data_IF_422000721341
#
_entry.id   IF_422000721341
#
_cell.length_a   1.000
_cell.length_b   1.000
_cell.length_c   1.000
_cell.angle_alpha   90.00
_cell.angle_beta   90.00
_cell.angle_gamma   90.00
#
_symmetry.space_group_name_H-M   'P 1'
#
loop_
_entity.id
_entity.type
_entity.pdbx_description
1 polymer ?
#
# COMPACT_ATOMS: atom_id res chain seq x y z
N UNK A 1 18.58 -70.89 -16.96
CA UNK A 1 19.33 -70.42 -15.74
C UNK A 1 19.03 -68.84 -15.77
N UNK A 2 18.08 -68.88 -14.68
CA UNK A 2 17.43 -67.20 -14.18
C UNK A 2 18.65 -65.60 -13.99
N UNK A 3 18.44 -65.07 -15.05
CA UNK A 3 18.86 -63.55 -14.17
C UNK A 3 18.13 -62.45 -14.62
N UNK A 4 17.42 -62.04 -13.59
CA UNK A 4 16.75 -60.54 -13.80
C UNK A 4 17.71 -59.89 -12.99
N UNK A 5 17.92 -58.55 -13.45
CA UNK A 5 18.08 -57.55 -12.83
C UNK A 5 18.13 -56.41 -13.48
N UNK A 6 17.78 -55.23 -12.94
CA UNK A 6 17.01 -53.78 -13.42
C UNK A 6 18.41 -52.94 -13.84
N UNK A 7 18.02 -52.22 -14.72
CA UNK A 7 18.43 -50.24 -14.39
C UNK A 7 17.07 -49.61 -14.86
N UNK A 8 16.44 -49.16 -14.03
CA UNK A 8 16.04 -47.64 -13.75
C UNK A 8 16.76 -46.78 -14.11
N UNK A 9 16.07 -45.55 -14.39
CA UNK A 9 17.21 -44.11 -14.10
C UNK A 9 17.55 -43.96 -15.12
N UNK A 10 17.11 -42.52 -15.60
CA UNK A 10 17.19 -41.33 -15.72
C UNK A 10 16.42 -40.74 -16.68
N UNK A 11 15.47 -40.49 -16.75
CA UNK A 11 14.57 -39.33 -17.34
C UNK A 11 14.24 -38.09 -16.34
N UNK A 12 16.06 -37.27 -15.90
CA UNK A 12 15.94 -36.33 -15.10
C UNK A 12 14.95 -35.35 -15.87
N UNK A 13 13.24 -35.28 -14.86
CA UNK A 13 12.26 -34.29 -15.01
C UNK A 13 13.25 -32.98 -14.32
N UNK A 14 13.94 -32.17 -14.65
CA UNK A 14 13.73 -30.75 -14.37
C UNK A 14 12.48 -30.48 -13.72
N UNK A 15 12.08 -30.90 -12.68
CA UNK A 15 11.20 -29.83 -12.40
C UNK A 15 11.43 -28.80 -11.84
N UNK A 16 11.79 -27.58 -12.49
CA UNK A 16 11.62 -26.57 -11.80
C UNK A 16 10.17 -26.35 -11.26
N UNK A 17 10.42 -26.26 -9.86
CA UNK A 17 9.14 -26.15 -9.24
C UNK A 17 9.09 -24.41 -9.43
N UNK A 18 8.07 -24.04 -10.26
CA UNK A 18 7.84 -22.63 -10.06
C UNK A 18 7.09 -21.91 -8.90
N UNK A 19 8.19 -21.97 -7.68
CA UNK A 19 7.93 -20.98 -6.92
C UNK A 19 6.68 -19.28 -6.80
N UNK A 20 5.19 -19.61 -6.81
CA UNK A 20 4.48 -18.67 -7.41
C UNK A 20 5.07 -17.72 -6.21
N UNK A 21 5.44 -16.44 -6.24
CA UNK A 21 5.99 -15.62 -5.95
C UNK A 21 4.48 -15.11 -4.70
N UNK A 22 4.15 -14.75 -3.99
CA UNK A 22 3.08 -14.48 -3.40
C UNK A 22 2.91 -13.22 -3.63
N UNK A 23 1.89 -12.07 -4.11
CA UNK A 23 1.98 -10.95 -3.85
C UNK A 23 1.41 -10.27 -2.74
N UNK A 24 2.53 -10.02 -1.87
CA UNK A 24 1.86 -9.70 -0.65
C UNK A 24 1.15 -8.51 -0.01
N UNK A 25 1.22 -7.45 -1.32
CA UNK A 25 0.30 -6.20 -1.21
C UNK A 25 -1.32 -6.80 -1.47
N UNK A 26 -1.63 -7.72 -1.25
CA UNK A 26 -2.84 -8.14 -1.40
C UNK A 26 -2.92 -9.41 -0.34
N UNK A 27 -2.07 -10.02 0.22
CA UNK A 27 -1.94 -10.76 1.57
C UNK A 27 -2.90 -9.90 2.97
N UNK A 28 -3.88 -10.32 3.43
CA UNK A 28 -4.35 -9.20 4.17
C UNK A 28 -2.72 -9.35 5.37
N UNK A 29 -3.14 -8.15 6.28
CA UNK A 29 -2.14 -8.40 7.00
C UNK A 29 -0.79 -8.21 6.92
N UNK A 30 -0.18 -8.47 5.99
CA UNK A 30 1.54 -8.15 5.45
C UNK A 30 1.24 -6.55 5.63
N UNK A 31 2.74 -6.48 6.35
CA UNK A 31 3.63 -5.58 6.33
C UNK A 31 4.63 -5.17 5.92
N UNK A 32 5.58 -4.12 6.52
CA UNK A 32 7.14 -3.71 6.32
C UNK A 32 6.83 -2.94 5.45
N UNK A 33 8.06 -2.36 5.31
CA UNK A 33 8.96 -1.27 4.36
C UNK A 33 8.62 -1.64 2.88
N UNK A 34 9.20 -3.39 2.76
CA UNK A 34 9.06 -3.31 1.50
C UNK A 34 7.35 -3.91 0.50
N UNK A 35 6.70 -3.95 1.55
CA UNK A 35 5.36 -4.02 1.56
C UNK A 35 4.76 -3.13 0.92
N UNK A 36 4.82 -1.77 1.95
CA UNK A 36 4.58 -0.40 1.71
C UNK A 36 5.19 0.16 0.25
N UNK A 37 6.96 0.01 0.03
CA UNK A 37 7.57 0.61 -1.39
C UNK A 37 6.48 -0.50 -2.38
N UNK A 38 6.60 -1.72 -2.26
CA UNK A 38 5.76 -2.69 -3.40
C UNK A 38 4.29 -1.90 -3.84
N UNK A 39 3.33 -1.75 -2.61
CA UNK A 39 1.91 -1.18 -2.98
C UNK A 39 2.11 0.01 -3.49
N UNK A 40 2.77 1.50 -3.10
CA UNK A 40 3.60 2.61 -3.39
C UNK A 40 3.72 2.43 -5.29
N UNK A 41 4.66 1.35 -5.46
CA UNK A 41 5.04 1.10 -6.78
C UNK A 41 4.05 0.78 -7.27
N UNK A 42 2.78 -0.32 -7.35
CA UNK A 42 1.82 -0.55 -8.17
C UNK A 42 0.97 0.66 -8.45
N UNK A 43 0.71 1.57 -6.92
CA UNK A 43 0.03 2.86 -7.25
C UNK A 43 0.72 3.95 -8.16
N UNK A 44 1.41 3.76 -8.08
CA UNK A 44 2.62 5.06 -9.47
C UNK A 44 2.68 4.22 -11.09
N UNK A 45 2.85 2.76 -11.24
CA UNK A 45 2.89 2.66 -12.24
C UNK A 45 1.43 2.05 -12.70
N UNK A 46 0.49 2.33 -12.16
CA UNK A 46 -1.24 2.27 -12.61
C UNK A 46 -1.38 3.98 -12.56
N UNK A 47 -0.58 4.99 -12.30
CA UNK A 47 -0.76 6.39 -12.29
C UNK A 47 -1.69 7.01 -11.61
N UNK A 48 -2.54 5.91 -10.66
CA UNK A 48 -3.16 6.64 -9.57
C UNK A 48 -3.12 7.34 -8.60
N UNK A 49 -1.55 7.86 -8.42
CA UNK A 49 -0.60 8.82 -7.44
C UNK A 49 0.19 9.48 -8.36
N UNK A 50 0.42 10.99 -8.31
CA UNK A 50 1.73 11.75 -9.34
C UNK A 50 2.24 11.46 -8.06
N UNK A 51 2.16 12.02 -6.93
CA UNK A 51 3.16 12.31 -5.59
C UNK A 51 3.06 11.30 -4.40
N UNK A 52 4.04 10.26 -4.14
CA UNK A 52 4.14 9.42 -3.23
C UNK A 52 4.85 9.66 -2.37
N UNK A 53 5.57 10.35 -2.00
CA UNK A 53 6.24 10.67 -1.11
C UNK A 53 5.50 10.96 0.17
N UNK A 54 4.44 11.83 0.32
CA UNK A 54 3.07 11.38 1.28
C UNK A 54 2.99 10.27 1.87
N UNK A 55 2.25 9.32 0.84
CA UNK A 55 1.72 8.13 1.09
C UNK A 55 3.14 7.54 1.89
N UNK A 56 4.70 7.56 1.32
CA UNK A 56 5.39 7.15 2.15
C UNK A 56 5.56 7.46 3.86
N UNK A 57 5.20 8.81 4.18
CA UNK A 57 5.64 9.33 4.86
C UNK A 57 4.55 8.85 6.27
N UNK A 58 3.14 8.96 5.54
CA UNK A 58 1.95 8.33 6.26
C UNK A 58 2.13 7.00 6.81
N UNK A 59 2.58 5.89 5.81
CA UNK A 59 2.81 4.80 6.13
C UNK A 59 3.59 4.46 7.14
N UNK A 60 4.72 5.13 7.22
CA UNK A 60 6.10 5.30 8.37
C UNK A 60 5.51 5.69 9.66
N UNK A 61 4.76 6.74 9.31
CA UNK A 61 4.32 7.71 10.95
C UNK A 61 2.97 7.03 11.43
N UNK A 62 2.01 6.64 10.58
CA UNK A 62 0.87 5.83 11.69
C UNK A 62 1.03 4.71 11.91
N UNK A 63 1.80 3.98 11.80
CA UNK A 63 1.80 2.89 11.98
C UNK A 63 3.52 1.81 11.94
N UNK A 64 4.47 2.44 11.32
CA UNK A 64 5.52 2.34 11.33
C UNK A 64 5.75 0.79 10.22
N UNK A 65 5.54 1.33 8.99
CA UNK A 65 4.91 0.67 7.90
C UNK A 65 4.31 -0.64 8.68
N UNK A 66 2.67 -0.60 9.07
CA UNK A 66 2.02 -0.97 9.87
C UNK A 66 2.93 -2.35 10.84
N UNK A 67 3.82 -2.34 11.63
CA UNK A 67 4.57 -2.43 12.26
C UNK A 67 3.58 -2.90 13.93
N UNK A 68 3.07 -1.56 13.80
CA UNK A 68 2.29 -0.85 15.19
C UNK A 68 0.85 -0.62 14.78
N UNK A 69 0.12 -1.60 13.92
CA UNK A 69 -1.25 -1.42 13.61
C UNK A 69 -2.02 -1.84 15.08
N UNK A 70 -3.26 -0.94 14.75
CA UNK A 70 -4.07 -0.95 16.50
C UNK A 70 -4.88 -2.24 15.96
N UNK A 71 -4.93 -3.36 17.06
CA UNK A 71 -6.01 -4.66 16.80
C UNK A 71 -7.58 -3.92 16.78
N UNK A 72 -8.06 -4.63 15.80
CA UNK A 72 -9.39 -4.48 15.35
C UNK A 72 -9.80 -3.18 14.55
N UNK A 73 -8.59 -2.73 14.27
CA UNK A 73 -8.85 -1.04 12.99
C UNK A 73 -8.27 -1.90 12.01
N UNK A 74 -8.90 -1.85 11.45
CA UNK A 74 -9.31 -1.94 9.54
C UNK A 74 -8.80 -1.20 8.63
N UNK A 75 -7.96 0.26 8.94
CA UNK A 75 -7.45 1.10 8.44
C UNK A 75 -6.49 1.21 7.20
N UNK A 76 -5.35 -0.61 8.37
CA UNK A 76 -4.42 -0.67 7.38
C UNK A 76 -2.83 -0.08 7.68
N UNK A 77 -2.18 -0.22 6.77
CA UNK A 77 -1.04 0.35 7.16
C UNK A 77 -1.16 2.08 7.17
N UNK A 78 -1.83 2.52 6.48
CA UNK A 78 -2.78 3.89 6.36
C UNK A 78 -3.35 4.32 7.19
N UNK A 79 -3.99 3.67 7.98
CA UNK A 79 -4.88 4.02 9.09
C UNK A 79 -6.07 4.46 8.97
N UNK A 80 -6.42 4.07 7.62
CA UNK A 80 -7.73 5.24 6.93
C UNK A 80 -9.22 5.00 7.74
N UNK A 81 -9.82 5.72 7.99
CA UNK A 81 -10.89 5.47 9.30
C UNK A 81 -12.01 5.27 8.53
N UNK A 82 -12.83 4.40 8.63
CA UNK A 82 -14.25 4.24 8.11
C UNK A 82 -14.72 5.48 7.37
N UNK A 83 -14.78 6.74 7.84
CA UNK A 83 -15.71 7.48 6.77
C UNK A 83 -15.15 7.92 6.08
N UNK A 84 -13.34 8.36 6.20
CA UNK A 84 -12.69 7.90 4.98
C UNK A 84 -12.61 7.43 3.42
N UNK A 85 -12.89 5.83 4.43
CA UNK A 85 -13.23 5.02 3.13
C UNK A 85 -14.41 5.01 2.36
N UNK A 86 -15.56 5.34 3.27
CA UNK A 86 -16.96 5.73 3.00
C UNK A 86 -16.88 6.87 2.04
N UNK A 87 -15.90 7.86 2.27
CA UNK A 87 -16.12 9.30 1.17
C UNK A 87 -15.92 8.55 -0.09
N UNK A 88 -14.53 7.76 -0.41
CA UNK A 88 -13.97 7.55 -1.22
C UNK A 88 -14.99 5.97 -2.25
N UNK A 89 -15.76 5.78 -1.93
CA UNK A 89 -16.82 4.75 -2.24
C UNK A 89 -18.17 6.31 -2.92
N UNK A 90 -18.24 7.12 -2.63
CA UNK A 90 -19.40 8.41 -2.93
C UNK A 90 -19.38 8.06 -4.33
N UNK A 91 -20.85 8.00 -4.76
CA UNK A 91 -20.99 8.14 -6.14
C UNK A 91 -20.80 9.10 -7.40
N UNK A 92 -19.71 10.50 -6.74
CA UNK A 92 -19.65 11.49 -7.68
C UNK A 92 -19.05 11.17 -9.49
N UNK A 93 -19.30 11.25 -10.15
CA UNK A 93 -18.13 11.38 -11.14
C UNK A 93 -17.10 11.00 -11.14
N UNK A 94 -16.52 12.06 -10.62
CA UNK A 94 -14.83 11.96 -10.95
C UNK A 94 -14.66 10.78 -9.41
N UNK A 95 -14.91 10.20 -8.74
CA UNK A 95 -14.92 9.24 -8.21
C UNK A 95 -14.97 7.84 -8.54
N UNK A 96 -15.85 8.13 -9.63
CA UNK A 96 -16.23 6.79 -10.85
C UNK A 96 -15.46 6.97 -11.54
N UNK A 97 -14.60 7.74 -12.44
CA UNK A 97 -13.74 8.08 -13.18
C UNK A 97 -12.69 7.08 -12.04
N UNK A 98 -12.09 7.43 -11.07
CA UNK A 98 -11.15 7.18 -10.54
C UNK A 98 -11.02 5.37 -10.35
N UNK A 99 -12.30 4.62 -9.74
CA UNK A 99 -12.72 3.55 -9.46
C UNK A 99 -12.99 2.82 -10.67
N UNK A 100 -13.20 3.28 -11.57
CA UNK A 100 -13.04 2.25 -13.15
C UNK A 100 -11.53 2.53 -13.44
N UNK A 101 -10.74 3.62 -13.17
CA UNK A 101 -8.66 3.27 -13.41
C UNK A 101 -8.39 2.63 -12.85
N UNK A 102 -9.00 2.42 -11.45
CA UNK A 102 -8.86 1.28 -10.25
C UNK A 102 -8.94 -0.11 -10.33
N UNK A 103 -9.25 -0.54 -11.58
CA UNK A 103 -10.80 -2.08 -11.96
C UNK A 103 -9.30 -2.11 -12.75
N UNK A 104 -9.29 -1.28 -13.91
CA UNK A 104 -8.77 -1.41 -15.35
C UNK A 104 -7.23 -1.34 -14.89
N UNK A 105 -6.12 -1.16 -14.21
CA UNK A 105 -4.90 -1.03 -14.05
C UNK A 105 -5.14 -2.11 -12.87
N UNK A 106 -5.44 -2.09 -11.75
CA UNK A 106 -5.50 -3.19 -10.78
C UNK A 106 -5.91 -4.35 -10.23
N UNK A 107 -6.85 -4.51 -11.11
CA UNK A 107 -7.99 -5.68 -11.40
C UNK A 107 -8.52 -5.10 -10.15
N UNK A 108 -9.22 -4.79 -9.30
CA UNK A 108 -9.32 -4.39 -8.41
C UNK A 108 -11.08 -3.47 -8.08
N UNK A 109 -12.13 -4.50 -8.23
CA UNK A 109 -13.48 -4.03 -7.81
C UNK A 109 -13.90 -2.93 -6.97
N UNK A 110 -13.21 -1.74 -7.14
CA UNK A 110 -13.17 -0.76 -5.51
C UNK A 110 -14.73 -0.76 -5.08
N UNK A 111 -15.71 -0.71 -5.16
CA UNK A 111 -17.22 -0.60 -4.87
C UNK A 111 -17.56 -1.91 -4.46
N UNK A 112 -16.71 -3.40 -4.37
CA UNK A 112 -16.90 -4.54 -3.70
C UNK A 112 -16.49 -4.74 -2.55
N UNK A 113 -15.47 -3.98 -1.82
CA UNK A 113 -14.39 -3.55 -1.37
C UNK A 113 -14.95 -2.91 0.22
N UNK A 114 -15.31 -3.75 1.15
CA UNK A 114 -15.24 -3.56 2.65
C UNK A 114 -14.61 -3.06 3.27
N UNK A 115 -15.05 -2.04 4.36
CA UNK A 115 -13.90 -1.43 5.28
C UNK A 115 -12.88 -2.38 6.34
N UNK A 116 -13.23 -3.82 6.04
CA UNK A 116 -12.23 -4.62 6.48
C UNK A 116 -10.77 -5.18 5.46
N UNK A 117 -11.57 -5.11 4.56
CA UNK A 117 -10.61 -5.47 3.17
C UNK A 117 -9.06 -4.76 3.20
N UNK A 118 -9.27 -3.05 4.09
CA UNK A 118 -8.36 -2.55 3.72
C UNK A 118 -6.72 -3.25 4.52
N UNK A 119 -7.14 -4.01 5.52
CA UNK A 119 -6.36 -4.82 5.63
C UNK A 119 -5.47 -5.54 5.00
N UNK A 120 -5.26 -5.62 3.51
CA UNK A 120 -4.65 -5.69 2.46
C UNK A 120 -3.68 -4.34 2.16
N UNK A 121 -2.44 -4.41 1.83
CA UNK A 121 -1.81 -3.28 1.95
C UNK A 121 -2.08 -2.55 0.33
N UNK A 122 -2.79 -2.85 -0.22
CA UNK A 122 -3.18 -2.63 -1.40
C UNK A 122 -4.56 -1.78 -1.53
N UNK A 123 -4.97 -2.50 -0.81
CA UNK A 123 -6.76 -1.57 -0.49
C UNK A 123 -6.32 -0.75 0.20
N UNK A 124 -5.26 -0.73 1.53
CA UNK A 124 -5.51 0.46 2.35
C UNK A 124 -4.67 1.52 1.47
N UNK A 125 -3.91 1.36 0.98
CA UNK A 125 -3.02 2.09 0.10
C UNK A 125 -3.59 3.29 -1.09
N UNK A 126 -4.68 2.26 -1.93
CA UNK A 126 -5.41 2.72 -2.80
C UNK A 126 -6.90 3.44 -1.67
N UNK A 127 -7.21 3.21 -0.62
CA UNK A 127 -8.06 3.94 0.52
C UNK A 127 -7.33 5.89 0.70
N UNK A 128 -5.86 5.55 0.73
CA UNK A 128 -5.64 6.99 1.04
C UNK A 128 -5.05 7.36 0.34
N UNK A 129 -4.96 6.82 -1.45
CA UNK A 129 -4.74 7.31 -2.28
C UNK A 129 -5.72 8.14 -3.11
N UNK A 130 -6.94 7.86 -3.16
CA UNK A 130 -8.24 8.04 -3.85
C UNK A 130 -8.84 9.17 -2.38
N UNK A 131 -8.56 9.15 -1.31
CA UNK A 131 -9.30 9.91 -0.35
C UNK A 131 -8.51 11.21 -0.08
N UNK A 132 -7.08 10.64 -0.44
CA UNK A 132 -5.71 12.35 -0.84
C UNK A 132 -6.29 13.15 -1.91
N UNK A 133 -6.66 12.45 -3.04
CA UNK A 133 -7.23 13.11 -4.22
C UNK A 133 -8.63 13.50 -3.95
N UNK A 134 -9.73 13.35 -3.07
CA UNK A 134 -10.72 13.62 -2.92
C UNK A 134 -10.43 15.46 -2.54
N UNK A 135 -9.29 15.48 -1.64
CA UNK A 135 -8.93 16.71 -0.44
C UNK A 135 -8.53 17.84 -1.63
N UNK A 136 -7.84 17.63 -2.77
CA UNK A 136 -7.25 18.26 -3.81
C UNK A 136 -7.05 17.96 -5.08
N UNK A 137 -7.40 19.47 -5.83
CA UNK A 137 -6.89 19.18 -7.64
C UNK A 137 -5.83 19.27 -8.20
N UNK A 138 -4.96 19.96 -6.82
CA UNK A 138 -3.60 20.16 -7.14
C UNK A 138 -2.63 18.71 -6.94
N UNK A 139 -1.77 19.17 -7.31
CA UNK A 139 -0.48 18.13 -6.75
C UNK A 139 -0.15 18.53 -5.55
N UNK A 140 0.23 17.08 -5.01
CA UNK A 140 0.48 17.25 -2.95
C UNK A 140 1.60 17.87 -3.03
N UNK A 141 1.80 18.53 -1.98
CA UNK A 141 3.25 19.66 -1.59
C UNK A 141 3.86 18.95 -1.49
N UNK A 142 5.63 18.84 -2.20
CA UNK A 142 6.33 18.25 -1.83
C UNK A 142 7.65 18.88 -0.91
N UNK A 143 7.49 19.99 -0.29
CA UNK A 143 8.31 19.82 0.41
C UNK A 143 7.55 19.03 2.01
N UNK A 144 8.66 19.26 3.07
CA UNK A 144 8.54 18.44 4.40
C UNK A 144 7.27 19.01 5.41
N UNK A 145 7.35 20.27 5.30
CA UNK A 145 6.45 21.26 5.88
C UNK A 145 5.09 21.46 5.70
N UNK A 146 5.39 21.72 4.39
CA UNK A 146 3.85 21.51 3.47
C UNK A 146 2.76 20.74 3.59
N UNK A 147 3.76 19.14 3.43
CA UNK A 147 2.94 17.97 3.95
C UNK A 147 2.58 17.85 5.15
N UNK A 148 3.47 18.28 6.29
CA UNK A 148 2.55 18.05 7.41
C UNK A 148 1.39 19.13 7.64
N UNK A 149 1.40 19.89 7.23
CA UNK A 149 0.30 21.05 7.31
C UNK A 149 -1.00 20.42 6.50
N UNK A 150 -0.33 19.90 5.45
CA UNK A 150 -1.54 19.28 3.78
C UNK A 150 -2.32 18.13 5.03
N UNK A 151 -1.64 17.00 5.57
CA UNK A 151 -1.69 15.83 6.06
C UNK A 151 -2.49 16.16 7.64
N UNK A 152 -2.78 17.81 8.27
CA UNK A 152 -3.19 17.97 9.59
C UNK A 152 -4.23 18.26 8.82
N UNK A 153 -4.57 18.89 8.01
CA UNK A 153 -5.81 19.85 7.61
C UNK A 153 -6.35 18.41 6.79
N UNK A 154 -6.44 18.03 6.20
CA UNK A 154 -6.81 16.96 5.10
C UNK A 154 -6.86 15.27 5.94
N UNK A 155 -6.17 14.79 5.96
CA UNK A 155 -5.77 13.63 6.33
C UNK A 155 -5.97 12.98 8.20
N UNK A 156 -5.35 14.07 8.71
CA UNK A 156 -5.17 13.39 10.28
C UNK A 156 -6.27 15.34 10.62
N UNK A 157 -7.26 15.38 11.05
CA UNK A 157 -7.67 16.71 11.60
C UNK A 157 -7.59 17.13 12.76
N UNK A 158 -7.28 15.70 13.56
CA UNK A 158 -6.91 15.65 15.18
C UNK A 158 -5.73 15.48 15.27
N UNK A 159 -4.94 15.41 14.07
CA UNK A 159 -3.35 14.38 14.70
C UNK A 159 -2.39 15.61 14.81
N UNK A 160 -1.52 15.48 15.20
CA UNK A 160 -0.34 16.58 15.86
C UNK A 160 1.03 17.38 14.15
N UNK A 161 1.13 18.31 14.06
CA UNK A 161 1.44 18.07 13.06
C UNK A 161 3.40 18.65 12.98
N UNK A 162 3.25 18.88 14.18
CA UNK A 162 4.52 19.27 14.54
C UNK A 162 5.41 17.80 14.70
N UNK A 163 4.57 16.76 15.76
CA UNK A 163 4.80 15.60 15.40
C UNK A 163 4.77 14.70 14.23
N UNK A 164 4.45 14.78 13.15
CA UNK A 164 4.52 14.39 11.64
C UNK A 164 5.71 15.07 11.19
N UNK A 165 5.74 16.47 11.10
CA UNK A 165 6.92 16.81 10.46
C UNK A 165 8.71 16.66 11.34
N UNK A 166 8.33 16.45 12.57
CA UNK A 166 9.45 16.29 13.27
C UNK A 166 10.06 14.13 12.90
N UNK A 167 8.87 13.75 12.92
CA UNK A 167 8.92 12.50 12.23
C UNK A 167 9.68 12.36 10.95
N UNK A 168 9.05 12.79 10.08
CA UNK A 168 9.73 13.24 8.20
C UNK A 168 10.98 13.58 8.43
N UNK A 169 11.26 15.02 9.56
CA UNK A 169 12.59 15.55 9.12
C UNK A 169 13.75 13.90 9.61
N UNK A 170 13.38 12.98 10.31
CA UNK A 170 14.26 12.18 11.08
C UNK A 170 14.15 10.90 9.68
N UNK A 171 13.52 10.93 8.73
CA UNK A 171 13.48 10.02 7.64
C UNK A 171 14.66 10.61 6.24
N UNK A 172 15.25 9.80 5.96
CA UNK A 172 15.96 10.01 5.14
C UNK A 172 15.51 10.42 3.64
N UNK A 173 16.58 11.29 2.48
CA UNK A 173 15.86 11.73 1.82
C UNK A 173 15.73 10.47 0.45
N UNK A 174 14.74 10.12 0.15
CA UNK A 174 14.37 8.89 -1.10
C UNK A 174 14.03 7.89 -0.10
N UNK A 175 13.09 7.05 -0.62
CA UNK A 175 12.35 6.20 0.16
C UNK A 175 13.50 4.97 -0.19
N UNK A 176 14.50 4.75 0.08
CA UNK A 176 15.52 3.49 0.29
C UNK A 176 15.82 3.29 1.81
N UNK A 177 15.11 2.08 2.28
CA UNK A 177 15.29 1.32 3.33
C UNK A 177 16.16 0.65 2.95
N UNK A 178 16.89 -0.04 1.74
CA UNK A 178 18.22 -0.48 1.70
C UNK A 178 19.60 -0.04 2.78
N UNK A 179 20.00 -1.30 3.61
CA UNK A 179 20.96 -1.31 4.06
C UNK A 179 20.87 -1.80 5.93
N UNK A 180 19.78 -1.66 6.34
CA UNK A 180 19.73 -3.05 7.71
C UNK A 180 19.02 -4.16 7.54
N UNK A 181 19.70 -5.01 6.75
CA UNK A 181 19.48 -6.62 6.79
C UNK A 181 20.27 -7.30 6.80
N UNK A 182 21.56 -7.21 8.22
CA UNK A 182 22.89 -7.85 8.79
C UNK A 182 21.99 -9.36 9.25
#
# INVERSE_FOLDING_TARGET
>A
MRYVLYLCILCGLWQFSARAQTDLTRVADSYGPLVVESTIQLLRDACLIKDHLLLERIAAFETNDGLARIPGDHGGIWQVDEEMFNLTKAGTPELKKIQDEVFKKLFVLWNGINWKDLNRPLYSGLAAAIYLRTKTNDSIPLSKPDQAKFWKTHFRTNGNEQNFLTAMQAMPEGGVYLLYSV
#
